data_IF_957293181488
#
_entry.id   IF_957293181488
#
_cell.length_a   1.000
_cell.length_b   1.000
_cell.length_c   1.000
_cell.angle_alpha   90.00
_cell.angle_beta   90.00
_cell.angle_gamma   90.00
#
_symmetry.space_group_name_H-M   'P 1'
#
loop_
_entity.id
_entity.type
_entity.pdbx_description
1 polymer ?
#
# COMPACT_ATOMS: atom_id res chain seq x y z
N UNK A 1 -23.57 1.58 -61.22
CA UNK A 1 -22.81 2.22 -59.59
C UNK A 1 -22.90 3.71 -60.13
N UNK A 2 -23.20 4.35 -58.92
CA UNK A 2 -23.01 5.84 -59.28
C UNK A 2 -22.24 6.35 -58.45
N UNK A 3 -20.84 7.21 -59.13
CA UNK A 3 -19.70 7.94 -58.77
C UNK A 3 -19.84 8.17 -57.24
N UNK A 4 -20.87 8.49 -56.50
CA UNK A 4 -21.08 9.19 -55.27
C UNK A 4 -20.91 7.24 -54.09
N UNK A 5 -21.57 6.05 -54.87
CA UNK A 5 -21.24 5.22 -54.31
C UNK A 5 -20.22 4.75 -53.82
N UNK A 6 -18.84 4.59 -55.16
CA UNK A 6 -18.08 4.42 -55.28
C UNK A 6 -16.76 5.01 -53.99
N UNK A 7 -17.21 6.44 -54.01
CA UNK A 7 -16.38 6.97 -53.01
C UNK A 7 -16.56 6.71 -51.38
N UNK A 8 -18.31 6.29 -51.57
CA UNK A 8 -18.68 6.01 -50.01
C UNK A 8 -17.60 4.98 -49.53
N UNK A 9 -18.03 3.97 -50.33
CA UNK A 9 -17.25 2.47 -50.21
C UNK A 9 -15.68 2.82 -50.03
N UNK A 10 -15.04 3.29 -50.82
CA UNK A 10 -13.57 3.98 -50.35
C UNK A 10 -13.21 4.72 -49.21
N UNK A 11 -13.90 5.08 -49.04
CA UNK A 11 -14.05 5.98 -47.30
C UNK A 11 -14.00 4.76 -46.39
N UNK A 12 -15.25 4.13 -46.56
CA UNK A 12 -15.62 2.79 -46.02
C UNK A 12 -14.38 2.13 -45.14
N UNK A 13 -13.90 1.63 -46.47
CA UNK A 13 -12.52 0.65 -46.31
C UNK A 13 -11.04 0.92 -45.97
N UNK A 14 -10.82 2.69 -45.84
CA UNK A 14 -9.96 3.23 -45.34
C UNK A 14 -10.00 3.35 -43.67
N UNK A 15 -11.50 3.55 -43.24
CA UNK A 15 -11.61 3.56 -42.17
C UNK A 15 -11.45 2.21 -41.28
N UNK A 16 -11.95 0.90 -42.14
CA UNK A 16 -11.09 -0.58 -41.97
C UNK A 16 -9.70 -0.72 -41.53
N UNK A 17 -9.69 0.15 -42.90
CA UNK A 17 -7.29 -0.44 -42.33
C UNK A 17 -7.06 0.00 -41.72
N UNK A 18 -7.35 1.29 -41.52
CA UNK A 18 -6.96 2.46 -40.23
C UNK A 18 -6.99 1.84 -38.93
N UNK A 19 -8.70 1.06 -38.78
CA UNK A 19 -8.69 0.30 -37.35
C UNK A 19 -7.86 -1.09 -37.23
N UNK A 20 -7.88 -1.14 -38.32
CA UNK A 20 -7.19 -2.90 -39.10
C UNK A 20 -5.39 -2.22 -38.11
N UNK A 21 -4.97 -1.39 -38.68
CA UNK A 21 -3.59 -1.06 -38.57
C UNK A 21 -3.16 -0.65 -37.49
N UNK A 22 -4.00 0.23 -36.45
CA UNK A 22 -3.95 0.78 -34.91
C UNK A 22 -3.88 -0.03 -34.24
N UNK A 23 -2.74 -0.04 -33.36
CA UNK A 23 -1.74 -0.89 -32.52
C UNK A 23 -2.86 -0.82 -31.45
N UNK A 24 -3.42 -2.48 -31.68
CA UNK A 24 -4.16 -3.02 -30.52
C UNK A 24 -3.22 -3.27 -29.61
N UNK A 25 -3.13 -1.94 -28.57
CA UNK A 25 -2.56 -2.42 -27.04
C UNK A 25 -4.09 -2.72 -26.08
N UNK A 26 -3.43 -4.30 -25.84
CA UNK A 26 -4.86 -4.65 -24.84
C UNK A 26 -4.83 -3.82 -23.94
N UNK A 27 -5.63 -2.81 -23.27
CA UNK A 27 -5.67 -1.97 -21.76
C UNK A 27 -6.31 -3.02 -21.00
N UNK A 28 -5.18 -3.55 -20.23
CA UNK A 28 -5.26 -4.93 -19.25
C UNK A 28 -4.07 -5.53 -19.71
N UNK A 29 -2.94 -5.89 -18.73
CA UNK A 29 -1.83 -6.15 -17.90
C UNK A 29 -0.35 -5.31 -18.45
N UNK A 30 -0.05 -4.13 -17.85
CA UNK A 30 1.35 -3.55 -17.39
C UNK A 30 1.75 -5.35 -16.94
N UNK A 31 2.89 -5.62 -18.26
CA UNK A 31 3.42 -6.25 -18.28
C UNK A 31 4.24 -6.57 -17.18
N UNK A 32 4.14 -7.63 -15.99
CA UNK A 32 4.67 -7.37 -14.12
C UNK A 32 5.98 -7.37 -14.85
N UNK A 33 6.36 -5.65 -14.65
CA UNK A 33 8.21 -5.93 -14.14
C UNK A 33 8.91 -7.02 -13.55
N UNK A 34 9.30 -8.27 -14.06
CA UNK A 34 10.09 -9.31 -13.86
C UNK A 34 10.41 -8.49 -12.74
N UNK A 35 10.08 -8.67 -11.56
CA UNK A 35 10.46 -7.54 -10.22
C UNK A 35 11.76 -8.45 -9.54
N UNK A 36 13.00 -8.29 -10.38
CA UNK A 36 14.18 -8.61 -10.08
C UNK A 36 14.12 -7.99 -8.49
N UNK A 37 14.54 -8.97 -7.72
CA UNK A 37 14.63 -8.36 -6.39
C UNK A 37 15.48 -7.59 -6.04
N UNK A 38 14.59 -6.35 -6.00
CA UNK A 38 15.68 -5.42 -5.61
C UNK A 38 17.04 -5.72 -4.40
N UNK A 39 18.10 -6.07 -4.61
CA UNK A 39 18.83 -6.14 -3.82
C UNK A 39 18.44 -5.41 -1.61
N UNK A 40 17.85 -4.34 -1.66
CA UNK A 40 17.60 -3.92 -0.83
C UNK A 40 15.89 -4.51 -0.15
N UNK A 41 15.04 -5.10 -1.05
CA UNK A 41 14.14 -6.09 -0.61
C UNK A 41 14.90 -7.57 -0.38
N UNK A 42 15.38 -7.91 -0.75
CA UNK A 42 15.49 -9.13 -0.76
C UNK A 42 16.33 -9.50 0.97
N UNK A 43 17.23 -8.59 1.04
CA UNK A 43 17.89 -8.17 2.49
C UNK A 43 16.62 -7.84 3.64
N UNK A 44 15.06 -7.00 3.24
CA UNK A 44 13.77 -6.85 4.29
C UNK A 44 13.90 -7.91 4.54
N UNK A 45 13.44 -9.01 3.48
CA UNK A 45 12.89 -10.40 3.26
C UNK A 45 13.85 -11.23 4.31
N UNK A 46 14.71 -11.24 4.42
CA UNK A 46 16.22 -11.94 5.14
C UNK A 46 15.72 -11.67 6.69
N UNK A 47 15.34 -10.27 6.77
CA UNK A 47 15.29 -9.70 8.23
C UNK A 47 13.93 -10.05 8.78
N UNK A 48 12.67 -9.93 7.82
CA UNK A 48 12.01 -10.48 8.46
C UNK A 48 11.25 -11.83 8.60
N UNK A 49 11.81 -12.65 7.89
CA UNK A 49 11.97 -13.63 8.24
C UNK A 49 12.97 -14.60 9.46
N UNK A 50 13.91 -13.74 10.13
CA UNK A 50 14.90 -14.03 11.21
C UNK A 50 13.63 -13.31 12.11
N UNK A 51 13.18 -12.28 11.99
CA UNK A 51 12.31 -11.76 13.06
C UNK A 51 11.36 -12.87 13.17
N UNK A 52 10.57 -13.69 12.54
CA UNK A 52 9.72 -14.22 12.92
C UNK A 52 10.05 -15.77 13.29
N UNK A 53 11.59 -16.14 13.11
CA UNK A 53 12.48 -17.53 13.55
C UNK A 53 13.28 -17.54 15.13
N UNK A 54 14.00 -18.05 15.28
CA UNK A 54 14.63 -18.43 16.59
C UNK A 54 15.20 -17.10 16.82
N UNK A 55 15.90 -16.48 16.00
CA UNK A 55 16.82 -14.93 16.25
C UNK A 55 15.80 -13.56 15.90
N UNK A 56 14.73 -12.79 16.49
CA UNK A 56 14.35 -11.83 16.59
C UNK A 56 14.98 -10.95 16.27
N UNK A 57 16.28 -10.88 17.19
CA UNK A 57 16.63 -9.42 17.58
C UNK A 57 18.22 -9.25 16.34
N UNK A 58 18.59 -10.25 15.97
CA UNK A 58 18.95 -10.05 14.56
C UNK A 58 18.04 -9.49 13.41
N UNK A 59 17.01 -10.07 12.96
CA UNK A 59 16.36 -9.29 12.21
C UNK A 59 15.89 -7.96 12.43
N UNK A 60 15.40 -7.57 13.67
CA UNK A 60 15.30 -5.88 13.99
C UNK A 60 16.49 -5.50 13.32
N UNK A 61 17.78 -5.60 13.93
CA UNK A 61 18.91 -5.39 13.48
C UNK A 61 19.17 -4.53 11.95
N UNK A 62 18.77 -5.78 11.65
CA UNK A 62 19.04 -5.84 9.97
C UNK A 62 18.16 -4.71 9.69
N UNK A 63 16.59 -5.11 9.96
CA UNK A 63 15.89 -3.56 9.63
C UNK A 63 16.38 -1.97 9.65
N UNK A 64 17.24 -2.11 11.01
CA UNK A 64 17.97 -1.03 11.27
C UNK A 64 18.93 -0.45 10.77
N UNK A 65 20.02 -1.34 10.23
CA UNK A 65 21.09 -1.61 9.46
C UNK A 65 20.39 -0.94 7.99
N UNK A 66 19.46 -1.56 7.19
CA UNK A 66 18.88 -0.84 6.09
C UNK A 66 18.67 0.48 6.43
N UNK A 67 18.02 0.96 7.40
CA UNK A 67 17.72 2.59 7.63
C UNK A 67 18.55 3.26 7.99
N UNK A 68 19.62 2.71 8.37
CA UNK A 68 20.79 3.43 8.06
C UNK A 68 21.71 3.43 7.12
N UNK A 69 21.86 2.55 5.61
CA UNK A 69 21.53 3.04 4.62
C UNK A 69 20.81 3.56 3.91
N UNK A 70 19.87 3.53 3.65
CA UNK A 70 18.65 3.96 3.17
C UNK A 70 17.82 4.55 4.27
N UNK A 71 17.74 5.87 4.44
CA UNK A 71 16.81 6.57 5.50
C UNK A 71 15.29 6.48 5.42
N UNK A 72 14.80 6.25 4.14
CA UNK A 72 13.54 6.72 3.44
C UNK A 72 13.58 5.15 2.99
N UNK A 73 13.80 3.86 3.57
CA UNK A 73 13.41 2.74 3.08
C UNK A 73 11.69 2.24 3.54
N UNK A 74 10.76 2.31 2.92
CA UNK A 74 9.40 2.30 3.34
C UNK A 74 8.76 1.28 3.74
N UNK A 75 9.39 -0.05 3.18
CA UNK A 75 9.19 -1.22 3.31
C UNK A 75 10.10 -1.64 5.17
N UNK A 76 11.41 -1.02 5.16
CA UNK A 76 12.24 -0.95 6.68
C UNK A 76 10.75 -0.63 7.66
N UNK A 77 10.43 0.66 7.78
CA UNK A 77 10.22 1.54 8.38
C UNK A 77 8.67 0.64 8.87
N UNK A 78 7.88 0.44 7.39
CA UNK A 78 6.55 -0.73 7.59
C UNK A 78 6.98 -1.67 9.01
N UNK A 79 7.80 -2.61 8.58
CA UNK A 79 8.28 -3.88 9.84
C UNK A 79 8.49 -3.34 11.13
N UNK A 80 9.29 -2.38 10.83
CA UNK A 80 9.75 -2.07 12.45
C UNK A 80 8.41 -1.81 12.62
N UNK A 81 7.92 -0.93 12.08
CA UNK A 81 6.16 -0.44 12.79
C UNK A 81 5.03 -1.63 13.46
N UNK A 82 5.37 -2.95 12.63
CA UNK A 82 4.65 -4.00 12.98
C UNK A 82 5.06 -4.77 14.28
N UNK A 83 6.81 -4.74 13.70
CA UNK A 83 6.93 -5.25 15.37
C UNK A 83 7.36 -4.54 16.16
N UNK A 84 7.36 -3.12 16.33
CA UNK A 84 7.07 -2.35 17.62
C UNK A 84 5.75 -2.52 18.24
N UNK A 85 4.77 -2.73 17.41
CA UNK A 85 3.36 -2.85 18.18
C UNK A 85 3.62 -4.65 18.34
N UNK A 86 4.00 -5.66 17.99
CA UNK A 86 3.84 -6.84 18.51
C UNK A 86 5.22 -6.92 19.92
N UNK A 87 5.62 -5.93 20.30
CA UNK A 87 6.82 -5.44 21.34
C UNK A 87 6.36 -4.94 22.02
N UNK A 88 5.04 -3.75 22.10
CA UNK A 88 4.32 -3.08 22.83
C UNK A 88 5.30 -1.89 23.14
N UNK A 89 5.80 -1.67 21.72
CA UNK A 89 6.49 -0.21 22.13
C UNK A 89 5.71 0.63 21.23
N UNK A 90 4.71 0.87 21.39
CA UNK A 90 4.38 1.73 20.71
C UNK A 90 3.97 3.10 20.28
N UNK A 91 4.71 3.95 20.93
CA UNK A 91 5.71 5.21 20.04
C UNK A 91 6.43 5.21 19.66
N UNK A 92 7.24 4.02 19.24
CA UNK A 92 8.09 3.74 17.85
C UNK A 92 7.11 3.14 17.08
N UNK A 93 6.26 2.37 17.30
CA UNK A 93 5.53 2.60 16.17
C UNK A 93 4.51 3.32 15.51
N UNK A 94 3.91 4.34 16.23
CA UNK A 94 3.54 5.63 15.65
C UNK A 94 4.80 6.38 14.76
N UNK A 95 5.79 6.59 14.93
CA UNK A 95 7.11 7.41 14.52
C UNK A 95 6.92 6.62 13.04
N UNK A 96 7.02 5.24 13.18
CA UNK A 96 7.56 4.71 12.18
C UNK A 96 6.34 4.28 10.61
N UNK A 97 5.32 4.79 11.27
CA UNK A 97 3.89 4.60 10.54
C UNK A 97 3.71 5.61 9.76
N UNK A 98 3.89 7.01 10.63
CA UNK A 98 4.02 8.12 10.23
C UNK A 98 5.29 8.29 8.93
N UNK A 99 5.95 8.03 9.18
CA UNK A 99 7.07 8.07 7.62
C UNK A 99 6.65 7.05 6.74
N UNK A 100 5.75 6.27 7.11
CA UNK A 100 5.45 5.17 6.03
C UNK A 100 4.24 6.53 5.28
N UNK A 101 4.07 7.12 5.91
CA UNK A 101 2.77 7.94 5.17
C UNK A 101 3.67 9.16 4.95
N UNK A 102 4.37 9.65 5.06
CA UNK A 102 5.02 10.84 4.80
C UNK A 102 5.73 10.18 2.97
N UNK A 103 6.20 9.34 3.10
CA UNK A 103 7.01 8.89 2.03
C UNK A 103 6.42 7.83 0.77
N UNK A 104 5.09 7.03 1.54
CA UNK A 104 4.63 6.39 0.23
C UNK A 104 2.76 6.11 0.87
N UNK A 105 1.64 7.10 1.21
CA UNK A 105 0.47 6.38 1.95
C UNK A 105 0.16 6.40 0.51
N UNK A 106 0.31 5.86 -0.69
CA UNK A 106 -0.49 5.55 -1.07
C UNK A 106 -0.41 3.81 -1.71
N UNK A 107 0.67 3.66 -1.45
CA UNK A 107 0.95 1.99 -1.74
C UNK A 107 0.95 1.13 -0.27
N UNK A 108 0.93 2.16 0.77
CA UNK A 108 0.88 2.16 2.00
C UNK A 108 -0.49 2.06 3.01
N UNK A 109 -1.62 2.12 2.48
CA UNK A 109 -3.21 2.60 3.12
C UNK A 109 -2.97 2.44 4.54
N UNK A 110 -2.97 0.71 4.61
CA UNK A 110 -2.93 0.03 6.04
C UNK A 110 -2.26 0.91 7.11
N UNK A 111 -0.93 1.51 6.51
CA UNK A 111 -0.69 2.94 7.98
C UNK A 111 -1.18 3.62 8.22
N UNK A 112 -2.56 3.57 7.49
CA UNK A 112 -3.33 5.06 8.39
C UNK A 112 -4.34 3.85 9.72
N UNK A 113 -4.50 2.29 9.32
CA UNK A 113 -5.24 1.36 10.15
C UNK A 113 -4.38 1.38 11.05
N UNK A 114 -2.73 0.60 11.29
CA UNK A 114 -2.10 1.03 12.12
C UNK A 114 -1.78 1.59 13.05
N UNK A 115 -2.11 3.10 12.55
CA UNK A 115 -1.73 4.25 12.99
C UNK A 115 -2.91 4.07 13.80
N UNK A 116 -4.11 4.19 13.51
CA UNK A 116 -5.78 4.09 14.04
C UNK A 116 -5.27 3.21 15.37
N UNK A 117 -4.91 1.90 15.49
CA UNK A 117 -4.67 1.24 16.72
C UNK A 117 -4.00 1.18 17.56
N UNK A 118 -2.69 2.14 16.39
CA UNK A 118 -1.89 1.96 17.96
C UNK A 118 -1.94 3.74 19.15
N UNK A 119 -2.47 4.79 18.31
CA UNK A 119 -3.13 5.43 18.81
C UNK A 119 -4.21 4.97 20.06
N UNK A 120 -5.38 4.35 19.66
CA UNK A 120 -6.50 3.72 20.37
C UNK A 120 -5.33 2.97 21.60
N UNK A 121 -4.49 2.38 21.40
CA UNK A 121 -4.06 1.62 22.60
C UNK A 121 -3.41 2.60 23.62
N UNK A 122 -3.29 4.05 22.91
CA UNK A 122 -2.17 4.71 23.72
C UNK A 122 -3.09 5.99 24.50
N UNK A 123 -4.53 5.63 24.52
CA UNK A 123 -5.61 6.11 24.80
C UNK A 123 -5.92 7.67 23.96
N UNK A 124 -4.82 7.62 23.16
CA UNK A 124 -5.56 8.50 22.32
C UNK A 124 -6.24 8.60 21.53
N UNK A 125 -7.21 8.61 21.88
CA UNK A 125 -9.13 8.49 20.72
C UNK A 125 -9.34 9.30 19.63
N UNK A 126 -9.14 10.54 19.39
CA UNK A 126 -9.15 11.63 18.94
C UNK A 126 -8.53 11.54 17.28
N UNK A 127 -6.65 10.84 17.61
CA UNK A 127 -6.09 11.12 16.58
C UNK A 127 -6.04 9.42 16.14
N UNK A 128 -6.89 8.51 17.37
CA UNK A 128 -7.46 6.94 16.64
C UNK A 128 -8.56 7.10 15.39
N UNK A 129 -9.52 7.74 15.76
CA UNK A 129 -10.53 8.16 14.86
C UNK A 129 -10.14 8.78 13.91
N UNK A 130 -9.46 9.27 13.78
CA UNK A 130 -8.94 11.07 12.87
C UNK A 130 -8.39 9.61 11.58
N UNK A 131 -7.33 8.82 11.91
CA UNK A 131 -6.42 8.07 11.57
C UNK A 131 -7.38 6.45 10.86
N UNK A 132 -8.67 6.08 11.51
CA UNK A 132 -9.41 4.97 10.83
C UNK A 132 -10.69 5.46 10.37
N UNK A 133 -10.64 7.15 10.39
CA UNK A 133 -11.64 7.19 9.37
C UNK A 133 -11.15 7.68 8.52
N UNK A 134 -9.50 7.99 8.04
CA UNK A 134 -8.83 7.95 6.50
C UNK A 134 -8.82 6.97 6.39
N UNK A 135 -8.38 5.92 6.80
CA UNK A 135 -7.94 4.29 6.18
C UNK A 135 -9.83 3.94 5.74
N UNK A 136 -11.10 4.43 6.24
CA UNK A 136 -12.56 3.86 5.84
C UNK A 136 -12.36 4.23 4.25
N UNK A 137 -11.61 5.70 4.11
CA UNK A 137 -12.05 6.28 2.78
C UNK A 137 -11.10 5.55 1.64
N UNK A 138 -10.25 4.87 2.28
CA UNK A 138 -9.95 4.38 1.11
C UNK A 138 -9.78 2.81 0.49
N UNK A 139 -10.65 2.39 1.59
CA UNK A 139 -11.25 0.59 1.08
C UNK A 139 -12.70 0.60 0.63
N UNK A 140 -12.70 0.07 -0.18
CA UNK A 140 -14.46 -0.51 -0.65
C UNK A 140 -15.04 -2.16 0.17
N UNK A 141 -13.60 -2.60 0.48
CA UNK A 141 -13.73 -4.01 1.14
C UNK A 141 -15.16 -3.72 2.54
N UNK A 142 -16.27 -4.09 2.13
CA UNK A 142 -17.33 -4.57 3.22
C UNK A 142 -16.60 -4.90 4.33
N UNK A 143 -16.03 -6.00 4.13
CA UNK A 143 -15.68 -6.49 5.50
C UNK A 143 -14.63 -5.74 5.96
N UNK A 144 -13.95 -5.22 5.53
CA UNK A 144 -12.74 -4.27 6.37
C UNK A 144 -13.25 -3.09 7.11
N UNK A 145 -13.98 -2.33 5.97
CA UNK A 145 -15.16 -1.23 6.62
C UNK A 145 -15.89 -1.67 7.59
N UNK A 146 -16.80 -2.54 7.76
CA UNK A 146 -18.18 -2.94 9.43
C UNK A 146 -16.86 -3.53 10.06
N UNK A 147 -15.56 -3.83 9.75
CA UNK A 147 -14.36 -3.52 10.64
C UNK A 147 -14.23 -2.62 11.42
N UNK A 148 -14.18 -1.96 10.62
CA UNK A 148 -13.33 -0.52 10.66
C UNK A 148 -14.63 0.40 11.47
N UNK A 149 -16.15 0.54 11.09
CA UNK A 149 -16.88 1.04 11.29
C UNK A 149 -17.18 0.87 13.08
N UNK A 150 -17.18 -0.39 13.48
CA UNK A 150 -17.63 -1.21 14.72
C UNK A 150 -16.51 -0.36 15.74
N UNK A 151 -14.95 -0.57 15.01
CA UNK A 151 -13.98 0.11 16.26
C UNK A 151 -14.04 1.24 16.46
N UNK A 152 -14.66 2.01 15.02
CA UNK A 152 -15.15 4.10 15.36
C UNK A 152 -15.96 4.07 16.32
N UNK A 153 -16.89 2.73 16.63
CA UNK A 153 -18.48 3.23 17.47
C UNK A 153 -17.92 3.13 19.24
N UNK A 154 -16.50 1.65 19.05
CA UNK A 154 -16.22 1.41 20.42
C UNK A 154 -14.94 2.64 20.74
N UNK A 155 -14.79 3.14 19.98
CA UNK A 155 -13.37 4.36 20.49
C UNK A 155 -14.68 5.71 20.63
N UNK A 156 -16.00 5.69 19.95
CA UNK A 156 -16.43 7.18 20.18
C UNK A 156 -17.35 7.01 21.48
N UNK A 157 -17.74 5.76 22.52
CA UNK A 157 -18.01 5.33 23.33
C UNK A 157 -17.35 5.23 24.65
N UNK A 158 -15.72 5.62 24.70
CA UNK A 158 -14.81 5.63 25.68
C UNK A 158 -15.22 6.79 26.23
N UNK A 159 -15.81 7.25 27.23
CA UNK A 159 -16.06 8.32 28.10
C UNK A 159 -15.09 9.22 29.26
#
# INVERSE_FOLDING_TARGET
MKKPQLLALLGALVVIVLLLMAPRTPAGKEAAKVRTMDPGQAKTQEAIALVNGQDPMRGIMMLREILAEDPDNVEAHWHLGLFSIQSGQYDKALTRFQKVLELDSVNFPDAWFYLGRTYATLDSNAQAIASLKKYRTLTQDTAIINGVDRFLLELENVK
#
